data_IF_361266100340
#
_entry.id   IF_361266100340
#
_cell.length_a   1.000
_cell.length_b   1.000
_cell.length_c   1.000
_cell.angle_alpha   90.00
_cell.angle_beta   90.00
_cell.angle_gamma   90.00
#
_symmetry.space_group_name_H-M   'P 1'
#
loop_
_entity.id
_entity.type
_entity.pdbx_description
1 polymer ?
#
# COMPACT_ATOMS: atom_id res chain seq x y z
N UNK A 1 -11.01 -14.40 15.80
CA UNK A 1 -9.97 -14.24 15.35
C UNK A 1 -9.99 -12.50 14.49
N UNK A 2 -9.20 -11.87 14.58
CA UNK A 2 -8.85 -10.26 14.20
C UNK A 2 -8.06 -10.66 12.55
N UNK A 3 -9.34 -9.89 11.62
CA UNK A 3 -9.87 -10.02 10.32
C UNK A 3 -9.24 -8.87 10.18
N UNK A 4 -8.46 -8.23 10.77
CA UNK A 4 -7.57 -7.11 10.13
C UNK A 4 -6.80 -6.14 11.05
N UNK A 5 -5.90 -5.97 11.55
CA UNK A 5 -4.87 -5.04 12.12
C UNK A 5 -4.18 -4.32 10.98
N UNK A 6 -4.33 -3.86 10.18
CA UNK A 6 -3.76 -3.28 9.40
C UNK A 6 -4.50 -1.70 9.00
N UNK A 7 -3.71 -0.81 7.95
CA UNK A 7 -4.81 0.37 7.48
C UNK A 7 -3.20 1.21 7.00
N UNK A 8 -3.49 2.00 5.95
CA UNK A 8 -2.41 3.34 5.52
C UNK A 8 -1.20 3.70 6.33
N UNK A 9 -1.57 3.83 7.69
CA UNK A 9 -1.05 4.21 8.42
C UNK A 9 -0.10 2.81 9.61
N UNK A 10 -1.31 2.05 9.63
CA UNK A 10 -0.49 1.00 10.77
C UNK A 10 0.44 0.51 10.76
N UNK A 11 0.97 0.63 9.65
CA UNK A 11 2.75 0.64 10.18
C UNK A 11 3.90 1.33 10.46
N UNK A 12 3.13 2.21 10.59
CA UNK A 12 3.71 3.52 11.08
C UNK A 12 3.47 3.71 12.62
N UNK A 13 3.17 2.60 12.95
CA UNK A 13 2.55 2.86 15.13
C UNK A 13 4.60 3.02 15.54
N UNK A 14 4.33 4.04 16.09
CA UNK A 14 5.31 5.01 17.02
C UNK A 14 6.30 5.36 16.13
N UNK A 15 6.12 5.42 14.88
CA UNK A 15 7.56 6.02 13.66
C UNK A 15 7.28 7.50 13.83
N UNK A 16 8.37 8.29 14.30
CA UNK A 16 8.04 9.74 14.10
C UNK A 16 9.49 10.34 13.71
N UNK A 17 9.78 11.72 14.19
CA UNK A 17 10.96 12.83 13.66
C UNK A 17 11.89 12.46 14.75
N UNK A 18 12.63 11.87 14.42
CA UNK A 18 14.34 11.42 15.38
C UNK A 18 14.95 12.33 15.28
N UNK A 19 14.03 13.73 14.88
CA UNK A 19 15.29 15.14 15.75
C UNK A 19 13.79 16.37 15.89
N UNK A 20 14.00 16.79 17.28
CA UNK A 20 13.36 17.45 18.26
C UNK A 20 13.52 18.90 17.46
N UNK A 21 14.69 19.19 16.81
CA UNK A 21 15.40 20.65 16.47
C UNK A 21 14.18 20.84 15.17
N UNK A 22 14.73 19.49 14.20
CA UNK A 22 14.19 19.94 12.84
C UNK A 22 12.37 19.55 12.67
N UNK A 23 12.19 18.65 13.85
CA UNK A 23 10.03 18.65 13.68
C UNK A 23 10.46 20.27 14.35
N UNK A 24 10.95 20.87 15.15
CA UNK A 24 10.44 21.88 15.82
C UNK A 24 9.88 23.07 14.27
N UNK A 25 11.05 23.21 13.35
CA UNK A 25 10.98 24.08 12.02
C UNK A 25 10.53 23.42 11.07
N UNK A 26 9.87 22.11 11.03
CA UNK A 26 9.56 21.34 9.86
C UNK A 26 8.71 21.91 8.92
N UNK A 27 8.60 22.21 7.92
CA UNK A 27 7.41 22.80 6.47
C UNK A 27 7.22 21.64 5.30
N UNK A 28 7.92 20.17 5.39
CA UNK A 28 8.05 19.64 4.61
C UNK A 28 6.40 18.78 4.84
N UNK A 29 4.93 18.49 3.87
CA UNK A 29 4.28 18.21 3.63
C UNK A 29 4.25 16.60 4.03
N UNK A 30 5.46 16.30 3.78
CA UNK A 30 5.00 14.78 3.56
C UNK A 30 6.53 14.40 4.32
N UNK A 31 6.86 13.22 4.91
CA UNK A 31 8.15 12.77 5.72
C UNK A 31 8.56 11.49 4.48
N UNK A 32 7.72 11.10 3.56
CA UNK A 32 7.66 10.09 2.52
C UNK A 32 7.97 10.50 0.99
N UNK A 33 8.29 11.75 1.17
CA UNK A 33 7.96 12.05 -0.34
C UNK A 33 8.85 13.54 -0.58
N UNK A 34 9.18 13.59 -1.99
CA UNK A 34 9.44 12.59 -2.72
C UNK A 34 10.45 11.42 -2.10
N UNK A 35 11.53 11.06 -1.59
CA UNK A 35 12.32 10.66 -1.01
C UNK A 35 11.80 10.68 1.15
N UNK A 36 12.29 9.70 1.32
CA UNK A 36 12.37 9.38 2.66
C UNK A 36 12.95 10.47 3.88
N UNK A 37 12.25 11.28 4.50
CA UNK A 37 13.00 12.37 4.93
C UNK A 37 14.52 11.71 5.84
N UNK A 38 15.55 12.27 6.01
CA UNK A 38 16.58 11.72 6.71
C UNK A 38 16.09 11.21 8.04
N UNK A 39 15.14 12.67 8.76
CA UNK A 39 14.90 12.53 10.07
C UNK A 39 13.85 11.84 10.39
N UNK A 40 13.14 11.06 9.46
CA UNK A 40 11.77 10.22 9.57
C UNK A 40 12.54 8.92 10.31
N UNK A 41 12.17 8.26 11.50
CA UNK A 41 12.12 7.04 11.64
C UNK A 41 11.30 5.67 11.29
N UNK A 42 11.95 4.59 10.88
CA UNK A 42 11.27 3.80 9.76
C UNK A 42 11.75 2.45 10.29
N UNK A 43 11.96 1.89 11.61
CA UNK A 43 12.13 1.21 12.63
C UNK A 43 10.82 0.74 12.96
N UNK A 44 10.69 -0.49 12.42
CA UNK A 44 8.98 -1.14 12.71
C UNK A 44 9.45 -2.09 14.10
N UNK A 45 9.88 -2.10 15.00
CA UNK A 45 10.47 -2.50 15.95
C UNK A 45 8.66 -2.36 16.54
N UNK A 46 8.11 -1.33 17.34
CA UNK A 46 7.34 -1.41 18.09
C UNK A 46 6.26 -1.90 17.31
N UNK A 47 5.80 -1.58 15.98
CA UNK A 47 4.83 -2.61 15.32
C UNK A 47 4.65 -3.99 15.81
N UNK A 48 6.44 -4.40 14.77
CA UNK A 48 5.92 -6.20 15.27
C UNK A 48 5.89 -6.85 16.38
N UNK A 49 6.66 -5.40 17.59
CA UNK A 49 6.61 -6.10 19.15
C UNK A 49 4.48 -6.41 19.36
N UNK A 50 4.00 -5.14 18.93
CA UNK A 50 2.44 -5.15 19.00
C UNK A 50 1.84 -6.27 18.41
N UNK A 51 2.23 -6.76 16.94
CA UNK A 51 1.44 -7.70 16.31
C UNK A 51 2.38 -9.31 17.41
N UNK A 52 2.89 -9.81 17.64
CA UNK A 52 3.47 -10.25 18.61
C UNK A 52 2.78 -10.57 19.91
N UNK A 53 2.58 -9.53 20.98
CA UNK A 53 1.84 -9.30 21.45
C UNK A 53 0.16 -9.88 21.50
N UNK A 54 -0.11 -8.89 20.49
CA UNK A 54 -1.71 -9.27 20.44
C UNK A 54 -2.24 -10.82 19.93
N UNK A 55 -0.58 -11.40 19.33
CA UNK A 55 -1.15 -13.01 19.03
C UNK A 55 -1.09 -13.81 20.32
N UNK A 56 -0.04 -13.67 21.07
CA UNK A 56 -0.57 -13.97 22.12
C UNK A 56 -1.43 -14.05 23.40
N UNK A 57 -2.55 -13.29 23.15
CA UNK A 57 -3.50 -12.68 23.95
C UNK A 57 -4.48 -13.79 23.66
N UNK A 58 -5.34 -14.94 24.71
CA UNK A 58 -6.03 -15.96 25.17
C UNK A 58 -7.12 -15.16 24.25
N UNK A 59 -7.73 -15.94 23.21
CA UNK A 59 -8.74 -16.46 22.48
C UNK A 59 -8.34 -15.67 20.56
N UNK A 60 -7.07 -15.15 21.06
CA UNK A 60 -6.55 -14.47 19.90
C UNK A 60 -5.80 -15.83 18.94
N UNK A 61 -7.01 -16.37 17.59
CA UNK A 61 -6.16 -17.47 16.77
C UNK A 61 -5.43 -17.33 15.97
N UNK A 62 -6.02 -15.93 15.08
CA UNK A 62 -5.19 -15.17 14.08
C UNK A 62 -5.42 -13.99 14.12
N UNK A 63 -4.24 -13.19 13.65
CA UNK A 63 -4.35 -11.87 12.79
C UNK A 63 -3.78 -11.53 11.68
N UNK A 64 -4.89 -10.88 10.73
CA UNK A 64 -4.06 -10.57 9.53
C UNK A 64 -4.01 -8.82 9.36
N UNK A 65 -3.26 -8.94 8.21
CA UNK A 65 -3.01 -7.43 7.75
C UNK A 65 -3.57 -7.37 6.20
N UNK A 66 -5.12 -6.72 6.30
CA UNK A 66 -5.63 -6.44 4.59
C UNK A 66 -6.03 -5.41 4.22
N UNK A 67 -5.62 -3.99 4.86
CA UNK A 67 -6.04 -2.87 4.81
C UNK A 67 -5.12 -2.06 4.36
N UNK A 68 -4.30 -2.95 3.38
CA UNK A 68 -2.53 -1.69 3.11
C UNK A 68 -1.21 -1.90 3.93
N UNK A 69 -0.48 -1.83 3.55
CA UNK A 69 0.56 -1.18 4.17
C UNK A 69 1.46 0.00 3.31
N UNK A 70 2.26 0.96 3.94
CA UNK A 70 3.01 1.65 3.26
C UNK A 70 4.51 0.87 3.06
N UNK A 71 3.91 0.36 2.14
CA UNK A 71 5.30 -0.01 1.40
C UNK A 71 6.58 0.53 1.09
N UNK A 72 6.54 1.36 0.92
CA UNK A 72 7.86 2.58 0.58
C UNK A 72 8.71 2.61 1.90
N UNK A 73 7.80 2.70 3.19
CA UNK A 73 8.35 3.17 4.65
C UNK A 73 8.95 1.17 4.70
N UNK A 74 8.04 0.29 4.56
CA UNK A 74 8.33 -1.16 5.27
C UNK A 74 9.62 -1.83 4.38
N UNK A 75 10.08 -1.29 2.89
CA UNK A 75 11.07 -1.23 2.51
C UNK A 75 12.31 -0.99 3.33
N UNK A 76 12.36 -0.17 4.04
CA UNK A 76 13.43 0.29 5.17
C UNK A 76 14.18 -0.69 6.07
N UNK A 77 12.91 -1.53 6.71
CA UNK A 77 12.91 -2.64 7.85
C UNK A 77 12.42 -3.35 7.20
N UNK A 78 13.54 -4.95 6.58
CA UNK A 78 12.76 -6.07 5.97
C UNK A 78 12.08 -7.29 7.46
N UNK A 79 12.39 -6.44 8.67
CA UNK A 79 12.45 -7.91 9.58
C UNK A 79 10.57 -7.41 9.35
N UNK A 80 10.33 -6.47 9.27
CA UNK A 80 8.97 -5.89 9.39
C UNK A 80 7.59 -7.15 8.08
N UNK A 81 8.71 -6.99 7.02
CA UNK A 81 8.21 -7.79 5.89
C UNK A 81 8.13 -8.73 6.41
N UNK A 82 9.15 -9.64 6.97
CA UNK A 82 9.01 -10.92 7.47
C UNK A 82 8.10 -11.56 8.34
N UNK A 83 7.98 -10.63 9.12
CA UNK A 83 6.70 -10.79 10.10
C UNK A 83 5.57 -10.99 9.75
N UNK A 84 5.24 -9.80 8.80
CA UNK A 84 3.73 -9.81 7.93
C UNK A 84 3.46 -10.96 7.18
N UNK A 85 4.39 -11.34 6.22
CA UNK A 85 4.80 -12.92 5.33
C UNK A 85 4.49 -13.84 6.11
N UNK A 86 5.45 -14.26 6.89
CA UNK A 86 5.16 -15.16 8.21
C UNK A 86 3.83 -15.52 8.97
N UNK A 87 3.07 -14.65 9.55
CA UNK A 87 2.28 -14.45 10.18
C UNK A 87 0.73 -13.87 9.64
N UNK A 88 1.03 -12.84 8.87
CA UNK A 88 -0.29 -12.19 8.90
C UNK A 88 -0.78 -11.97 7.44
N UNK A 89 -0.50 -12.70 6.58
CA UNK A 89 -0.35 -12.70 5.13
C UNK A 89 -1.33 -14.00 4.97
N UNK A 90 -2.25 -14.20 4.46
CA UNK A 90 -3.47 -15.52 4.62
C UNK A 90 -3.17 -16.17 3.40
N UNK A 91 -2.44 -15.26 2.07
CA UNK A 91 -2.59 -15.58 0.78
C UNK A 91 -2.39 -14.47 0.20
N UNK A 92 -3.23 -13.52 -0.19
CA UNK A 92 -3.11 -12.11 -0.68
C UNK A 92 -2.77 -10.54 0.00
N UNK A 93 -2.15 -10.66 -0.37
CA UNK A 93 -1.88 -9.07 0.08
C UNK A 93 -2.64 -7.67 -0.85
N UNK A 94 -3.00 -6.74 -0.33
CA UNK A 94 -3.44 -5.58 -1.39
C UNK A 94 -2.63 -4.85 -1.00
N UNK A 95 -2.38 -3.83 -1.98
CA UNK A 95 -1.16 -2.78 -2.14
C UNK A 95 -1.25 -1.76 -3.03
N UNK A 96 -1.45 -0.09 -2.72
CA UNK A 96 -1.58 0.43 -3.94
C UNK A 96 -0.76 1.24 -4.42
N UNK A 97 0.18 1.17 -5.42
CA UNK A 97 1.10 1.75 -5.65
C UNK A 97 0.53 3.07 -6.03
N UNK A 98 -0.55 3.40 -5.84
CA UNK A 98 -1.53 4.69 -6.66
C UNK A 98 -1.40 5.01 -8.40
N UNK A 99 -0.96 5.48 -8.71
CA UNK A 99 -0.94 5.35 -9.99
C UNK A 99 0.30 4.79 -11.10
N UNK A 100 0.78 4.57 -12.04
CA UNK A 100 1.85 3.92 -13.21
C UNK A 100 2.67 5.06 -13.05
N UNK A 101 2.60 6.15 -13.47
CA UNK A 101 3.29 7.23 -14.22
C UNK A 101 3.64 8.22 -13.14
N UNK A 102 4.85 8.68 -13.47
CA UNK A 102 5.59 9.79 -12.35
C UNK A 102 4.80 11.01 -11.68
N UNK A 103 4.19 11.81 -13.23
CA UNK A 103 3.42 12.67 -13.32
C UNK A 103 1.89 13.03 -12.20
N UNK A 104 1.64 11.45 -12.50
CA UNK A 104 0.24 11.48 -11.66
C UNK A 104 0.75 11.12 -10.00
N UNK A 105 1.65 10.46 -10.01
CA UNK A 105 2.43 9.60 -8.56
C UNK A 105 2.92 11.03 -7.67
N UNK A 106 3.32 12.18 -8.37
CA UNK A 106 3.82 13.51 -7.66
C UNK A 106 2.65 14.34 -7.50
N UNK A 107 1.83 14.19 -8.10
CA UNK A 107 0.14 15.12 -7.80
C UNK A 107 -0.42 14.28 -6.32
N UNK A 108 -0.12 12.80 -6.15
CA UNK A 108 -0.62 12.01 -5.12
C UNK A 108 0.67 11.95 -3.70
N UNK A 109 2.00 12.50 -4.35
CA UNK A 109 2.68 12.75 -3.27
C UNK A 109 3.20 11.06 -2.95
N UNK A 110 2.95 10.63 -3.85
CA UNK A 110 3.70 8.49 -3.50
C UNK A 110 4.78 9.10 -4.60
N UNK A 111 5.31 7.80 -4.18
CA UNK A 111 7.13 7.22 -4.93
C UNK A 111 7.08 6.72 -6.15
N UNK A 112 7.77 6.61 -7.05
CA UNK A 112 7.75 5.88 -7.76
C UNK A 112 7.43 4.28 -7.67
N UNK A 113 7.70 3.23 -9.00
CA UNK A 113 6.77 1.79 -8.87
C UNK A 113 8.18 1.31 -8.29
N UNK A 114 9.88 2.08 -7.86
CA UNK A 114 10.89 1.36 -7.72
C UNK A 114 11.10 0.84 -5.81
N UNK A 115 10.00 1.38 -5.09
CA UNK A 115 9.76 1.02 -3.63
C UNK A 115 8.62 -0.07 -4.10
N UNK A 116 7.52 -0.69 -5.06
CA UNK A 116 6.85 -0.64 -5.23
C UNK A 116 7.74 -2.75 -5.48
N UNK A 117 8.54 -2.73 -6.50
CA UNK A 117 9.41 -3.66 -7.01
C UNK A 117 10.04 -4.23 -5.78
N UNK A 118 11.07 -3.54 -5.14
CA UNK A 118 11.78 -3.78 -3.84
C UNK A 118 10.63 -4.31 -2.91
N UNK A 119 9.44 -4.22 -2.42
CA UNK A 119 8.88 -4.54 -1.74
C UNK A 119 8.62 -6.12 -2.21
N UNK A 120 7.78 -5.92 -3.44
CA UNK A 120 7.37 -7.37 -4.11
C UNK A 120 8.40 -8.48 -3.84
N UNK A 121 9.81 -8.01 -3.98
CA UNK A 121 11.03 -9.08 -4.07
C UNK A 121 11.32 -9.45 -2.66
N UNK A 122 11.17 -8.52 -1.13
CA UNK A 122 11.20 -8.57 -0.19
C UNK A 122 9.64 -9.46 0.32
N UNK A 123 8.63 -9.51 0.03
CA UNK A 123 7.51 -10.33 0.23
C UNK A 123 7.38 -11.82 -0.48
N UNK A 124 7.65 -11.68 -1.64
CA UNK A 124 8.01 -12.94 -2.05
C UNK A 124 9.24 -13.76 -1.95
N UNK A 125 10.20 -13.65 -1.67
CA UNK A 125 11.22 -13.95 -0.48
C UNK A 125 10.92 -14.31 0.70
N UNK A 126 10.56 -13.23 1.60
CA UNK A 126 9.60 -13.88 3.03
C UNK A 126 9.07 -15.34 2.43
N UNK A 127 8.08 -15.13 2.27
CA UNK A 127 6.68 -15.71 1.80
C UNK A 127 7.31 -17.20 1.50
N UNK A 128 8.53 -17.33 0.01
CA UNK A 128 8.66 -18.64 0.05
C UNK A 128 9.39 -18.99 1.11
N UNK A 129 10.37 -18.16 2.05
CA UNK A 129 11.16 -19.14 3.17
C UNK A 129 10.09 -19.33 4.47
N UNK A 130 8.41 -18.85 4.57
CA UNK A 130 8.00 -18.90 5.31
C UNK A 130 6.93 -20.20 4.74
N UNK A 131 7.38 -20.76 3.44
CA UNK A 131 6.50 -22.24 3.17
C UNK A 131 5.11 -22.06 2.23
N UNK A 132 5.03 -20.51 2.12
CA UNK A 132 3.72 -20.24 2.09
C UNK A 132 3.45 -19.86 0.58
N UNK A 133 2.23 -19.89 0.08
CA UNK A 133 2.30 -19.35 -1.57
C UNK A 133 1.25 -18.46 -1.39
N UNK A 134 1.99 -17.30 -1.96
CA UNK A 134 1.32 -15.85 -1.43
C UNK A 134 1.16 -14.85 -2.51
N UNK A 135 0.21 -14.01 -2.49
CA UNK A 135 0.76 -12.93 -3.65
C UNK A 135 0.04 -11.40 -3.52
N UNK A 136 1.02 -10.56 -3.89
CA UNK A 136 0.37 -9.09 -3.72
C UNK A 136 -0.37 -8.61 -5.36
N UNK A 137 -1.61 -8.53 -4.82
CA UNK A 137 -2.52 -7.75 -5.35
C UNK A 137 -2.36 -5.87 -5.42
N UNK A 138 -1.78 -5.86 -6.47
CA UNK A 138 -2.13 -4.07 -6.79
C UNK A 138 -3.22 -3.70 -7.09
N UNK A 139 -3.85 -2.66 -6.32
CA UNK A 139 -4.58 -1.69 -6.82
C UNK A 139 -4.35 -0.28 -7.72
N UNK A 140 -4.49 0.33 -8.45
CA UNK A 140 -4.39 1.12 -8.91
C UNK A 140 -5.84 2.38 -9.01
N UNK A 141 -5.24 3.53 -8.96
CA UNK A 141 -6.61 4.96 -9.46
C UNK A 141 -6.49 5.13 -10.90
N UNK A 142 -7.19 5.23 -11.68
CA UNK A 142 -7.80 5.39 -12.93
C UNK A 142 -8.15 6.85 -12.93
N UNK A 143 -8.17 7.77 -14.00
CA UNK A 143 -8.41 8.85 -14.14
C UNK A 143 -8.07 9.98 -12.72
N UNK A 144 -7.39 9.86 -12.08
CA UNK A 144 -6.90 10.88 -11.38
C UNK A 144 -6.81 11.83 -12.10
N UNK A 145 -6.64 13.14 -11.52
CA UNK A 145 -5.91 14.60 -11.62
C UNK A 145 -4.26 14.09 -12.41
N UNK A 146 -4.12 14.85 -13.68
CA UNK A 146 -2.81 14.46 -13.96
C UNK A 146 -2.69 13.21 -15.04
N UNK A 147 -3.67 12.48 -14.71
CA UNK A 147 -3.60 11.10 -15.90
C UNK A 147 -3.92 11.54 -17.02
N UNK A 148 -2.95 11.12 -18.15
CA UNK A 148 -3.18 10.88 -19.68
C UNK A 148 -3.67 9.77 -19.66
N UNK A 149 -4.41 9.30 -21.06
CA UNK A 149 -4.65 8.14 -21.66
C UNK A 149 -3.33 7.24 -22.06
N UNK A 150 -2.35 7.88 -22.38
CA UNK A 150 -0.90 7.46 -22.80
C UNK A 150 -0.33 6.40 -21.23
N UNK A 151 -0.73 7.08 -20.12
CA UNK A 151 -0.32 6.56 -18.76
C UNK A 151 -1.36 5.49 -18.17
N UNK A 152 -2.83 5.18 -18.61
CA UNK A 152 -3.78 4.18 -18.79
C UNK A 152 -3.34 3.13 -19.65
N UNK A 153 -2.50 3.33 -20.86
CA UNK A 153 -2.31 2.38 -21.62
C UNK A 153 -1.13 1.73 -21.37
N UNK A 154 -0.50 2.43 -20.95
CA UNK A 154 1.23 2.11 -20.15
C UNK A 154 0.70 1.05 -19.16
N UNK A 155 -0.15 1.23 -18.08
CA UNK A 155 -0.50 0.91 -16.98
C UNK A 155 -1.23 -0.51 -17.16
N UNK A 156 -2.15 -0.53 -18.45
CA UNK A 156 -2.45 -2.04 -18.87
C UNK A 156 -0.99 -2.98 -19.56
N UNK A 157 -0.28 -2.48 -20.30
CA UNK A 157 0.85 -3.00 -20.86
C UNK A 157 1.63 -3.47 -19.64
N UNK A 158 1.95 -3.21 -18.69
CA UNK A 158 2.38 -3.28 -17.14
C UNK A 158 1.68 -4.31 -16.60
N UNK A 159 0.10 -4.53 -16.35
CA UNK A 159 -0.58 -5.24 -15.70
C UNK A 159 -0.52 -6.46 -16.73
N UNK A 160 -0.41 -6.14 -17.79
CA UNK A 160 -0.03 -7.66 -18.97
C UNK A 160 1.14 -8.49 -18.99
N UNK A 161 2.28 -7.79 -18.30
CA UNK A 161 3.18 -8.24 -18.14
C UNK A 161 3.59 -8.53 -16.28
N UNK A 162 2.88 -8.45 -15.78
CA UNK A 162 3.38 -8.18 -14.11
C UNK A 162 2.41 -9.78 -14.04
N UNK A 163 1.64 -10.76 -14.98
CA UNK A 163 1.41 -11.96 -14.58
C UNK A 163 0.50 -11.97 -13.39
N UNK A 164 -0.37 -11.24 -13.50
CA UNK A 164 -1.13 -11.37 -12.30
C UNK A 164 -1.84 -12.50 -12.15
N UNK A 165 -2.30 -13.50 -11.13
CA UNK A 165 -2.28 -14.91 -11.29
C UNK A 165 -3.58 -15.12 -11.87
N UNK A 166 -3.81 -16.03 -12.69
CA UNK A 166 -5.23 -16.15 -13.65
C UNK A 166 -5.63 -17.19 -12.73
N UNK A 167 -6.55 -16.69 -11.69
CA UNK A 167 -7.52 -17.46 -10.46
C UNK A 167 -8.71 -16.19 -10.33
N UNK A 168 -9.74 -16.78 -10.41
CA UNK A 168 -11.17 -16.04 -10.63
C UNK A 168 -11.09 -15.32 -9.49
N UNK A 169 -11.13 -13.93 -9.59
CA UNK A 169 -11.54 -12.82 -8.85
C UNK A 169 -10.17 -12.35 -8.27
N UNK A 170 -8.78 -12.33 -9.19
CA UNK A 170 -7.92 -11.65 -9.31
C UNK A 170 -7.94 -10.44 -9.91
N UNK A 171 -8.85 -10.50 -11.39
CA UNK A 171 -9.07 -9.40 -12.21
C UNK A 171 -9.71 -7.91 -12.35
N UNK A 172 -10.44 -8.53 -11.52
CA UNK A 172 -11.76 -7.02 -10.57
C UNK A 172 -11.31 -6.38 -10.18
N UNK A 173 -9.99 -6.67 -9.16
CA UNK A 173 -9.58 -5.85 -8.49
C UNK A 173 -8.29 -4.82 -8.76
N UNK A 174 -8.07 -5.07 -9.88
CA UNK A 174 -6.17 -4.39 -10.16
C UNK A 174 -6.82 -2.20 -10.63
N UNK A 175 -8.26 -2.33 -10.81
CA UNK A 175 -8.29 -1.23 -10.90
C UNK A 175 -9.30 -0.30 -10.18
N UNK A 176 -9.72 0.50 -9.11
CA UNK A 176 -10.63 1.39 -8.65
C UNK A 176 -10.94 2.44 -9.19
N UNK A 177 -11.61 2.18 -10.22
CA UNK A 177 -12.65 3.52 -10.98
C UNK A 177 -12.90 4.14 -9.21
N UNK A 178 -12.53 5.34 -9.19
CA UNK A 178 -13.51 6.25 -8.40
C UNK A 178 -15.03 6.09 -8.71
N UNK A 179 -16.24 5.86 -7.57
CA UNK A 179 -16.93 6.19 -7.56
C UNK A 179 -17.56 7.06 -8.18
N UNK A 180 -17.71 7.44 -9.47
CA UNK A 180 -18.31 8.58 -10.34
C UNK A 180 -19.94 8.39 -9.78
N UNK A 181 -20.15 8.79 -8.31
CA UNK A 181 -21.55 9.32 -8.48
C UNK A 181 -22.13 10.36 -9.03
N UNK A 182 -22.50 9.65 -10.18
CA UNK A 182 -23.21 10.36 -11.34
C UNK A 182 -24.46 10.45 -11.22
N UNK A 183 -25.73 10.55 -10.26
CA UNK A 183 -26.99 9.97 -9.12
C UNK A 183 -27.30 11.38 -8.92
N UNK A 184 -26.88 12.60 -9.27
CA UNK A 184 -27.85 13.99 -9.21
C UNK A 184 -27.14 15.04 -10.58
N UNK A 185 -27.76 14.14 -11.55
CA UNK A 185 -28.29 15.77 -12.62
C UNK A 185 -29.33 14.85 -13.31
N UNK A 186 -30.51 15.10 -12.72
CA UNK A 186 -31.74 14.38 -13.29
C UNK A 186 -31.99 15.79 -13.70
N UNK A 187 -32.71 15.91 -15.03
CA UNK A 187 -33.49 16.36 -16.49
C UNK A 187 -34.13 17.88 -15.35
N UNK A 188 -33.76 19.01 -15.87
CA UNK A 188 -35.24 20.17 -16.12
C UNK A 188 -35.09 20.16 -17.21
N UNK A 189 -36.15 19.70 -18.71
CA UNK A 189 -36.39 20.40 -19.49
C UNK A 189 -36.97 21.38 -19.21
N UNK A 190 -36.87 22.88 -19.78
CA UNK A 190 -37.46 23.88 -20.13
C UNK A 190 -39.00 24.12 -20.06
N UNK A 191 -39.87 24.30 -19.09
CA UNK A 191 -40.84 24.74 -19.70
C UNK A 191 -41.16 26.25 -19.52
N UNK A 192 -41.43 26.69 -20.81
CA UNK A 192 -41.49 28.29 -20.93
C UNK A 192 -41.26 28.61 -22.59
#
# INVERSE_FOLDING_TARGET
MISDLGGPTANMYMLRCKSPRAEQTCRRLSCVYPDICPHMDTNHEPTINLYRRARELKGIKKILIASGVRYDIAVEDPRYIKELATHHVGGYLKIRPGAYRRGTLSKMMKPGMGSYDRFKELFDTYSKQAGKEQYLIPYFISAHPGTRDEDMVNLALWLKKASLPSRPGAELLSVAAGELDHHVLHRQEPAG
#
